data_IF_634441043039
#
_entry.id   IF_634441043039
#
_cell.length_a   1.000
_cell.length_b   1.000
_cell.length_c   1.000
_cell.angle_alpha   90.00
_cell.angle_beta   90.00
_cell.angle_gamma   90.00
#
_symmetry.space_group_name_H-M   'P 1'
#
loop_
_entity.id
_entity.type
_entity.pdbx_description
1 polymer ?
#
# COMPACT_ATOMS: atom_id res chain seq x y z
N UNK A 1 -30.17 1.58 49.83
CA UNK A 1 -29.20 1.54 48.65
C UNK A 1 -28.29 2.54 48.85
N UNK A 2 -26.62 1.80 49.47
CA UNK A 2 -25.92 2.84 49.55
C UNK A 2 -25.20 3.47 48.16
N UNK A 3 -25.55 5.01 48.09
CA UNK A 3 -24.82 5.89 47.21
C UNK A 3 -23.46 5.39 46.57
N UNK A 4 -22.40 4.63 47.55
CA UNK A 4 -21.55 3.92 47.06
C UNK A 4 -21.51 3.16 45.68
N UNK A 5 -22.45 1.86 45.90
CA UNK A 5 -22.73 0.99 44.54
C UNK A 5 -23.51 1.39 43.76
N UNK A 6 -24.04 2.48 44.05
CA UNK A 6 -24.28 3.40 42.38
C UNK A 6 -23.58 4.01 41.55
N UNK A 7 -22.14 4.42 42.64
CA UNK A 7 -21.28 5.24 41.79
C UNK A 7 -20.55 3.95 40.87
N UNK A 8 -19.98 2.86 41.66
CA UNK A 8 -19.42 2.24 40.93
C UNK A 8 -19.51 1.61 39.64
N UNK A 9 -20.70 1.36 39.80
CA UNK A 9 -22.14 0.82 38.46
C UNK A 9 -21.76 1.65 37.61
N UNK A 10 -21.95 2.78 37.77
CA UNK A 10 -21.85 3.82 36.42
C UNK A 10 -20.55 4.28 36.11
N UNK A 11 -19.28 4.25 36.70
CA UNK A 11 -18.13 4.23 36.54
C UNK A 11 -17.63 3.01 35.61
N UNK A 12 -18.26 1.81 36.06
CA UNK A 12 -18.16 0.68 35.03
C UNK A 12 -19.18 0.38 33.60
N UNK A 13 -20.25 1.41 33.86
CA UNK A 13 -20.61 1.40 32.07
C UNK A 13 -19.99 2.50 31.23
N UNK A 14 -19.10 3.28 32.09
CA UNK A 14 -18.66 4.26 31.35
C UNK A 14 -17.16 3.85 30.50
N UNK A 15 -16.54 2.64 31.61
CA UNK A 15 -15.47 2.52 31.31
C UNK A 15 -15.72 1.32 30.07
N UNK A 16 -16.55 0.02 30.20
CA UNK A 16 -17.17 -0.79 29.26
C UNK A 16 -17.60 0.58 28.01
N UNK A 17 -18.10 1.15 27.87
CA UNK A 17 -18.79 2.38 26.59
C UNK A 17 -17.48 2.56 25.87
N UNK A 18 -16.74 3.21 26.92
CA UNK A 18 -15.44 3.76 25.97
C UNK A 18 -14.24 2.58 25.04
N UNK A 19 -14.22 1.63 25.94
CA UNK A 19 -13.46 -0.11 25.40
C UNK A 19 -14.23 -0.19 23.88
N UNK A 20 -15.86 -0.11 24.01
CA UNK A 20 -16.74 -0.56 22.59
C UNK A 20 -16.04 0.07 21.63
N UNK A 21 -16.00 1.52 21.89
CA UNK A 21 -16.51 2.65 20.73
C UNK A 21 -14.31 2.67 20.02
N UNK A 22 -13.48 2.27 21.21
CA UNK A 22 -12.06 2.04 20.19
C UNK A 22 -11.93 0.69 19.47
N UNK A 23 -12.74 -0.10 19.99
CA UNK A 23 -12.87 -1.44 18.57
C UNK A 23 -13.31 -1.78 17.64
N UNK A 24 -14.33 -0.43 17.59
CA UNK A 24 -14.99 -0.24 16.04
C UNK A 24 -14.19 0.41 14.96
N UNK A 25 -13.32 1.19 15.00
CA UNK A 25 -12.28 1.51 14.45
C UNK A 25 -11.18 0.89 14.13
N UNK A 26 -11.41 -0.32 14.35
CA UNK A 26 -9.59 -1.36 13.65
C UNK A 26 -10.59 -2.45 13.04
N UNK A 27 -11.59 -2.31 12.82
CA UNK A 27 -12.61 -3.39 12.15
C UNK A 27 -12.70 -3.36 10.78
N UNK A 28 -12.75 -2.05 10.82
CA UNK A 28 -12.60 -1.59 8.95
C UNK A 28 -11.95 -1.92 8.23
N UNK A 29 -10.32 -2.10 8.60
CA UNK A 29 -8.90 -2.08 8.44
C UNK A 29 -8.38 -3.60 7.59
N UNK A 30 -9.52 -4.55 7.65
CA UNK A 30 -9.04 -6.09 7.60
C UNK A 30 -8.85 -5.90 5.96
N UNK A 31 -7.64 -6.43 4.92
CA UNK A 31 -7.52 -6.03 3.61
C UNK A 31 -8.50 -7.88 3.24
N UNK A 32 -9.31 -7.33 2.53
CA UNK A 32 -10.04 -8.47 1.87
C UNK A 32 -9.18 -9.97 1.24
N UNK A 33 -7.96 -9.96 1.01
CA UNK A 33 -7.06 -11.05 0.77
C UNK A 33 -5.66 -10.11 1.20
N UNK A 34 -4.43 -11.51 1.68
CA UNK A 34 -3.66 -11.00 2.75
C UNK A 34 -2.06 -10.20 1.32
N UNK A 35 -2.19 -10.83 0.31
CA UNK A 35 -1.54 -10.03 -0.79
C UNK A 35 -2.29 -9.76 -2.42
N UNK A 36 -1.79 -8.97 -3.18
CA UNK A 36 -1.69 -9.11 -4.73
C UNK A 36 -0.63 -8.93 -5.12
N UNK A 37 -0.49 -10.35 -6.20
CA UNK A 37 0.72 -10.78 -6.80
C UNK A 37 0.47 -10.40 -8.04
N UNK A 38 1.30 -9.25 -8.98
CA UNK A 38 0.60 -9.02 -10.61
C UNK A 38 2.17 -9.67 -11.01
N UNK A 39 2.13 -10.40 -12.02
CA UNK A 39 3.04 -11.12 -12.94
C UNK A 39 2.59 -9.82 -14.18
N UNK A 40 3.81 -9.62 -15.36
CA UNK A 40 3.80 -9.18 -16.23
C UNK A 40 4.71 -8.83 -17.21
N UNK A 41 4.95 -8.06 -17.78
CA UNK A 41 6.04 -7.22 -18.47
C UNK A 41 6.25 -5.73 -18.02
N UNK A 42 6.42 -4.67 -18.97
CA UNK A 42 6.96 -3.46 -18.93
C UNK A 42 5.50 -2.51 -18.27
N UNK A 43 4.30 -2.97 -19.25
CA UNK A 43 3.30 -2.66 -18.77
C UNK A 43 2.80 -2.25 -17.57
N UNK A 44 2.96 -3.69 -16.58
CA UNK A 44 2.60 -3.75 -14.77
C UNK A 44 4.16 -3.21 -14.34
N UNK A 45 5.16 -2.53 -14.61
CA UNK A 45 6.46 -2.73 -13.77
C UNK A 45 6.36 -1.16 -12.70
N UNK A 46 6.83 -1.04 -11.70
CA UNK A 46 6.24 -0.41 -10.77
C UNK A 46 7.52 0.52 -10.28
N UNK A 47 8.47 0.40 -11.03
CA UNK A 47 9.79 1.03 -11.09
C UNK A 47 11.05 -0.30 -11.01
N UNK A 48 11.13 -1.54 -11.63
CA UNK A 48 12.13 -2.45 -10.67
C UNK A 48 13.40 -2.33 -11.35
N UNK A 49 12.86 -1.32 -12.89
CA UNK A 49 14.56 -1.02 -13.80
C UNK A 49 14.99 0.05 -13.12
N UNK A 50 14.43 0.65 -12.17
CA UNK A 50 15.48 2.07 -11.32
C UNK A 50 16.97 1.46 -10.63
N UNK A 51 16.76 -0.01 -9.76
CA UNK A 51 17.52 -0.21 -9.03
C UNK A 51 19.04 -1.04 -9.54
N UNK A 52 18.78 -2.25 -10.64
CA UNK A 52 19.97 -2.79 -11.24
C UNK A 52 20.89 -2.00 -12.16
N UNK A 53 22.42 -1.69 -11.99
CA UNK A 53 22.75 -0.72 -12.41
C UNK A 53 22.94 -0.85 -14.18
N UNK A 54 23.14 -2.62 -14.86
CA UNK A 54 22.76 -2.81 -15.84
C UNK A 54 21.31 -2.77 -16.94
N UNK A 55 20.37 -1.68 -16.75
CA UNK A 55 19.12 -1.68 -17.86
C UNK A 55 19.09 -0.33 -18.18
N UNK A 56 19.12 -0.69 -19.14
CA UNK A 56 18.85 0.41 -20.28
C UNK A 56 17.74 1.27 -20.61
N UNK A 57 17.01 0.21 -20.13
CA UNK A 57 15.24 0.99 -20.71
C UNK A 57 14.75 1.92 -18.68
N UNK A 58 15.13 2.77 -18.55
CA UNK A 58 14.62 3.03 -17.45
C UNK A 58 13.65 4.54 -17.73
N UNK A 59 12.26 4.29 -17.17
CA UNK A 59 11.62 5.76 -16.98
C UNK A 59 11.68 6.36 -15.65
N UNK A 60 12.37 7.15 -15.49
CA UNK A 60 13.31 7.97 -14.99
C UNK A 60 13.27 9.47 -15.31
N UNK A 61 12.68 9.94 -16.33
CA UNK A 61 12.73 11.19 -17.65
C UNK A 61 10.84 11.54 -17.98
N UNK A 62 11.19 13.08 -17.96
CA UNK A 62 9.76 13.40 -18.76
C UNK A 62 9.54 12.63 -19.42
N UNK A 63 8.27 12.32 -20.51
CA UNK A 63 7.20 12.84 -19.68
C UNK A 63 6.72 11.74 -18.83
N UNK A 64 7.10 10.64 -18.30
CA UNK A 64 6.65 9.88 -17.06
C UNK A 64 6.70 10.28 -16.31
N UNK A 65 5.86 9.75 -15.20
CA UNK A 65 5.38 10.40 -13.97
C UNK A 65 4.29 11.85 -13.76
N UNK A 66 4.42 12.69 -15.18
CA UNK A 66 3.89 14.00 -14.92
C UNK A 66 2.42 14.03 -13.81
N UNK A 67 1.32 12.97 -14.12
CA UNK A 67 -0.01 12.73 -13.60
C UNK A 67 0.23 11.87 -12.47
N UNK A 68 1.45 11.74 -12.03
CA UNK A 68 1.56 11.28 -10.49
C UNK A 68 1.56 12.07 -9.28
N UNK A 69 0.54 12.07 -8.38
CA UNK A 69 0.63 12.67 -7.29
C UNK A 69 2.08 13.98 -6.99
N UNK A 70 3.05 13.27 -7.22
CA UNK A 70 4.60 13.93 -6.77
C UNK A 70 5.07 14.50 -8.54
N UNK A 71 3.96 14.65 -9.31
CA UNK A 71 4.83 14.93 -10.51
C UNK A 71 6.31 14.43 -11.24
N UNK A 72 6.59 13.20 -10.45
CA UNK A 72 7.86 12.75 -10.52
C UNK A 72 8.16 11.41 -11.29
N UNK A 73 9.15 11.38 -12.27
CA UNK A 73 9.36 9.80 -12.81
C UNK A 73 9.72 8.65 -11.87
N UNK A 74 9.29 8.25 -11.66
CA UNK A 74 9.44 6.85 -10.55
C UNK A 74 9.86 5.54 -11.41
N UNK A 75 10.32 5.33 -12.36
CA UNK A 75 10.12 4.44 -12.90
C UNK A 75 9.03 3.59 -14.26
N UNK A 76 9.02 4.16 -13.92
CA UNK A 76 6.80 3.60 -14.19
C UNK A 76 6.42 3.78 -15.64
N UNK A 77 6.37 2.93 -16.49
CA UNK A 77 6.25 3.45 -18.13
C UNK A 77 5.25 3.80 -18.72
N UNK A 78 4.40 4.81 -17.90
CA UNK A 78 3.12 5.91 -17.63
C UNK A 78 3.75 7.36 -17.42
N UNK A 79 2.46 8.06 -17.78
CA UNK A 79 2.56 9.18 -17.19
C UNK A 79 1.92 9.18 -15.88
N UNK A 80 1.28 8.62 -15.22
CA UNK A 80 0.99 8.22 -13.87
C UNK A 80 0.36 6.86 -13.58
N UNK A 81 -0.54 6.62 -13.13
CA UNK A 81 -1.04 5.37 -11.92
C UNK A 81 -0.83 3.81 -12.90
N UNK A 82 -0.28 2.58 -12.51
CA UNK A 82 -0.16 1.77 -13.52
C UNK A 82 -2.12 0.83 -12.56
N UNK A 83 -2.51 -0.19 -13.62
CA UNK A 83 -2.92 -0.72 -13.14
C UNK A 83 -2.93 -1.33 -12.04
N UNK A 84 -1.80 -1.80 -11.52
CA UNK A 84 -1.32 -2.20 -9.92
C UNK A 84 -1.75 -1.41 -9.15
N UNK A 85 -1.74 0.21 -9.21
CA UNK A 85 -1.38 1.30 -8.54
C UNK A 85 -2.99 1.64 -8.27
N UNK A 86 -3.61 1.32 -9.18
CA UNK A 86 -5.41 1.95 -8.95
C UNK A 86 -6.10 0.32 -8.81
N UNK A 87 -5.53 -1.02 -8.49
CA UNK A 87 -5.98 -2.03 -7.77
C UNK A 87 -5.61 -1.99 -6.59
N UNK A 88 -4.46 -1.75 -5.97
CA UNK A 88 -3.68 -1.12 -4.27
C UNK A 88 -5.29 0.21 -4.12
N UNK A 89 -5.31 0.72 -4.45
CA UNK A 89 -5.96 1.63 -4.25
C UNK A 89 -7.10 1.46 -3.75
N UNK A 90 -8.05 0.60 -4.97
CA UNK A 90 -9.20 0.00 -4.79
C UNK A 90 -9.47 -0.77 -3.89
N UNK A 91 -8.53 -1.47 -3.40
CA UNK A 91 -8.85 -2.04 -2.28
C UNK A 91 -7.81 -1.60 -0.88
N UNK A 92 -7.78 -0.58 -0.84
CA UNK A 92 -7.21 0.33 0.79
C UNK A 92 -5.98 -0.16 1.09
N UNK A 93 -5.18 -1.24 0.10
CA UNK A 93 -4.18 -1.31 0.61
C UNK A 93 -2.80 -0.56 -0.17
N UNK A 94 -2.83 0.70 -0.26
CA UNK A 94 -1.46 1.48 -1.18
C UNK A 94 -2.35 2.25 -1.72
N UNK A 95 -1.36 3.41 -1.62
CA UNK A 95 -2.23 4.74 -2.94
C UNK A 95 -0.77 4.56 -4.51
N UNK A 96 0.28 4.01 -3.77
CA UNK A 96 1.17 3.70 -5.14
C UNK A 96 2.09 2.20 -4.36
N UNK A 97 2.22 1.27 -5.51
CA UNK A 97 2.96 0.32 -5.48
C UNK A 97 4.56 0.35 -5.60
N UNK A 98 5.03 0.14 -3.97
CA UNK A 98 6.27 0.21 -4.56
C UNK A 98 7.25 -0.86 -5.28
N UNK A 99 8.51 -0.70 -5.88
CA UNK A 99 8.95 -1.80 -6.92
C UNK A 99 9.96 -2.68 -5.84
N UNK A 100 10.07 -3.59 -6.08
CA UNK A 100 10.95 -4.82 -5.59
C UNK A 100 11.64 -4.72 -5.10
N UNK A 101 12.25 -4.17 -5.87
CA UNK A 101 14.15 -4.21 -5.80
C UNK A 101 14.25 -3.01 -5.42
N UNK A 102 14.03 -2.27 -4.65
CA UNK A 102 13.98 -1.01 -4.18
C UNK A 102 14.83 -1.46 -2.65
N UNK A 103 15.98 -1.05 -2.87
CA UNK A 103 16.66 -1.40 -1.24
C UNK A 103 15.84 -0.22 0.14
N UNK A 104 15.98 -1.39 1.15
CA UNK A 104 15.23 -0.64 1.78
C UNK A 104 13.36 -0.76 2.42
N UNK A 105 12.98 -1.54 1.37
CA UNK A 105 11.90 -1.59 1.51
C UNK A 105 11.48 -2.63 2.49
N UNK A 106 10.25 -2.70 3.26
CA UNK A 106 9.90 -2.97 4.29
C UNK A 106 9.11 -4.15 4.24
N UNK A 107 9.60 -5.13 5.18
CA UNK A 107 8.33 -6.45 4.96
C UNK A 107 7.28 -6.32 4.92
N UNK A 108 6.59 -5.55 5.59
CA UNK A 108 5.15 -5.14 5.46
C UNK A 108 4.87 -4.93 4.42
N UNK A 109 6.20 -3.72 3.91
CA UNK A 109 5.61 -3.36 2.17
C UNK A 109 5.45 -4.24 1.53
N UNK A 110 6.65 -5.21 1.53
CA UNK A 110 6.49 -6.60 0.40
C UNK A 110 5.44 -7.13 0.27
N UNK A 111 5.15 -7.70 1.70
CA UNK A 111 3.93 -8.57 1.97
C UNK A 111 2.77 -8.22 1.48
N UNK A 112 1.94 -7.12 0.98
CA UNK A 112 0.83 -6.84 0.29
C UNK A 112 0.68 -6.75 -1.03
N UNK A 113 1.69 -6.47 -1.55
CA UNK A 113 1.04 -6.25 -2.84
C UNK A 113 2.60 -5.91 -3.48
N UNK A 114 3.02 -6.99 -4.42
CA UNK A 114 4.37 -6.45 -5.40
C UNK A 114 3.83 -7.05 -7.08
N UNK A 115 4.97 -6.36 -7.78
CA UNK A 115 4.73 -6.81 -9.60
C UNK A 115 5.85 -7.26 -9.78
N UNK A 116 6.35 -8.65 -10.51
CA UNK A 116 7.19 -9.11 -11.11
C UNK A 116 7.15 -8.97 -12.67
N UNK A 117 7.88 -7.84 -13.06
CA UNK A 117 7.83 -8.07 -14.91
C UNK A 117 8.88 -9.15 -15.50
N UNK A 118 8.45 -9.62 -16.28
CA UNK A 118 9.51 -10.43 -16.67
C UNK A 118 10.64 -9.62 -17.67
N UNK A 119 11.70 -9.86 -17.06
CA UNK A 119 13.10 -9.31 -17.98
C UNK A 119 13.11 -10.20 -19.25
N UNK A 120 12.78 -9.79 -20.23
CA UNK A 120 13.33 -10.49 -21.37
C UNK A 120 14.88 -10.52 -21.75
N UNK A 121 15.50 -11.04 -20.89
CA UNK A 121 16.79 -11.89 -21.31
C UNK A 121 16.74 -12.08 -22.77
N UNK A 122 17.15 -10.82 -23.75
CA UNK A 122 17.78 -11.41 -24.91
C UNK A 122 19.32 -11.77 -25.14
#
# INVERSE_FOLDING_TARGET
>A
MSTSNTITFILFIATTLLASCNAAENAASQPLFPAILIFGDSTVDTGNNNYPINTFFRATHLPYGIDLPNHEANGRFSNGKLIPDILAAKYNIKQLVPPFLQPNLSDQENRSMFCISRRRLR
#
